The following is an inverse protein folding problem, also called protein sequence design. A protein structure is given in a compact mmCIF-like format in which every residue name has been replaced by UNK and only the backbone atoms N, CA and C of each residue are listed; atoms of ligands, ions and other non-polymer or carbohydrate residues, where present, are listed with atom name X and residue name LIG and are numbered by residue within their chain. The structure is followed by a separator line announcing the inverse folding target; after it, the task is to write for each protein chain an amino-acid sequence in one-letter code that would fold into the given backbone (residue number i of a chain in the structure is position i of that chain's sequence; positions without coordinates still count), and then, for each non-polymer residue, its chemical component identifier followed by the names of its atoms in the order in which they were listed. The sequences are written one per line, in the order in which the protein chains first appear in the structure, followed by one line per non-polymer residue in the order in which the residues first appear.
data_IF_270985060667
#
_entry.id   IF_270985060667
#
_cell.length_a   1.000
_cell.length_b   1.000
_cell.length_c   1.000
_cell.angle_alpha   90.00
_cell.angle_beta   90.00
_cell.angle_gamma   90.00
#
_symmetry.space_group_name_H-M   'P 1'
#
loop_
_entity.id
_entity.type
_entity.pdbx_description
1 polymer ?
#
# COMPACT_ATOMS: atom_id res chain seq x y z
N UNK A 1 -30.22 28.20 -7.47
CA UNK A 1 -30.69 27.25 -5.97
C UNK A 1 -30.21 25.97 -7.41
N UNK A 2 -29.37 25.41 -6.97
CA UNK A 2 -28.74 24.07 -7.32
C UNK A 2 -30.13 23.07 -6.79
N UNK A 3 -30.35 22.23 -8.16
CA UNK A 3 -31.61 21.73 -7.76
C UNK A 3 -31.15 20.54 -6.99
N UNK A 4 -30.49 20.12 -6.21
CA UNK A 4 -30.31 19.14 -4.64
C UNK A 4 -29.68 18.08 -5.30
N UNK A 5 -28.45 18.25 -6.58
CA UNK A 5 -27.55 16.84 -6.86
C UNK A 5 -26.05 17.42 -6.90
N UNK A 6 -25.82 16.47 -5.77
CA UNK A 6 -24.19 16.94 -5.55
C UNK A 6 -23.59 16.02 -6.57
N UNK A 7 -23.07 16.69 -7.72
CA UNK A 7 -22.25 16.14 -8.57
C UNK A 7 -20.59 15.81 -7.95
N UNK A 8 -20.51 14.45 -8.04
CA UNK A 8 -19.01 13.88 -7.44
C UNK A 8 -18.24 15.17 -8.09
N UNK A 9 -17.17 15.21 -7.14
CA UNK A 9 -16.08 16.06 -7.55
C UNK A 9 -14.92 14.75 -8.31
N UNK A 10 -14.04 15.30 -9.34
CA UNK A 10 -12.91 14.90 -9.80
C UNK A 10 -11.74 15.56 -8.83
N UNK A 11 -10.68 14.94 -8.50
CA UNK A 11 -9.73 14.93 -7.78
C UNK A 11 -8.62 14.92 -8.89
N UNK A 12 -7.82 16.00 -8.75
CA UNK A 12 -6.57 16.04 -9.74
C UNK A 12 -5.16 15.81 -8.69
N UNK A 13 -4.36 15.21 -9.26
CA UNK A 13 -3.24 15.31 -8.48
C UNK A 13 -2.11 15.08 -9.32
N UNK A 14 -0.60 15.59 -8.63
CA UNK A 14 0.36 15.38 -9.23
C UNK A 14 1.25 14.52 -8.73
N UNK A 15 2.39 13.95 -9.14
CA UNK A 15 3.42 13.05 -8.76
C UNK A 15 3.89 13.53 -7.31
N UNK A 16 3.79 12.54 -5.90
CA UNK A 16 3.94 13.11 -4.87
C UNK A 16 3.13 13.48 -3.71
N UNK A 17 1.46 13.88 -4.29
CA UNK A 17 0.44 14.20 -3.43
C UNK A 17 -0.07 13.06 -2.63
N UNK A 18 -0.38 13.28 -1.58
CA UNK A 18 -0.86 12.12 -1.00
C UNK A 18 -2.75 12.54 -0.76
N UNK A 19 -3.47 11.90 -1.03
CA UNK A 19 -5.01 12.07 -1.30
C UNK A 19 -5.35 10.96 0.56
N UNK A 20 -6.30 11.90 1.14
CA UNK A 20 -6.69 11.04 2.15
C UNK A 20 -8.49 11.43 1.69
N UNK A 21 -8.93 10.06 2.48
CA UNK A 21 -10.54 10.19 2.87
C UNK A 21 -11.44 9.32 3.91
N UNK A 22 -12.00 9.95 4.27
CA UNK A 22 -12.38 9.09 5.74
C UNK A 22 -13.19 7.89 5.23
N UNK A 23 -13.24 7.34 5.85
CA UNK A 23 -13.62 5.64 5.55
C UNK A 23 -14.87 5.30 4.80
N UNK A 24 -15.84 6.80 4.72
CA UNK A 24 -17.29 6.54 4.85
C UNK A 24 -17.41 7.42 3.72
N UNK A 25 -16.23 7.53 3.28
CA UNK A 25 -16.10 8.72 1.98
C UNK A 25 -16.72 7.71 0.55
N UNK A 26 -17.85 8.18 0.01
CA UNK A 26 -18.18 7.43 -1.54
C UNK A 26 -17.03 7.56 -2.54
N UNK A 27 -16.11 6.90 -3.01
CA UNK A 27 -15.63 6.99 -4.05
C UNK A 27 -15.14 6.10 -5.09
N UNK A 28 -14.66 6.38 -5.74
CA UNK A 28 -14.54 5.27 -7.23
C UNK A 28 -13.59 5.92 -7.85
N UNK A 29 -11.95 4.43 -8.61
CA UNK A 29 -11.84 4.79 -9.86
C UNK A 29 -12.51 5.26 -10.81
N UNK A 30 -12.72 6.02 -11.47
CA UNK A 30 -12.67 6.19 -12.61
C UNK A 30 -12.11 5.36 -13.53
N UNK A 31 -11.93 4.96 -14.65
CA UNK A 31 -11.00 4.48 -15.72
C UNK A 31 -10.59 5.85 -16.64
N UNK A 32 -9.66 5.70 -16.92
CA UNK A 32 -9.28 6.24 -17.57
C UNK A 32 -9.66 6.33 -19.20
N UNK A 33 -10.72 7.51 -19.08
CA UNK A 33 -12.02 7.53 -20.43
C UNK A 33 -11.10 7.82 -21.28
N UNK A 34 -10.01 8.22 -21.55
CA UNK A 34 -8.87 8.94 -22.55
C UNK A 34 -8.48 7.68 -23.02
N UNK A 35 -8.87 6.70 -23.80
CA UNK A 35 -8.29 5.57 -23.95
C UNK A 35 -8.35 5.49 -26.03
N UNK A 36 -7.90 6.69 -26.79
CA UNK A 36 -8.13 6.45 -28.14
C UNK A 36 -7.60 4.46 -28.41
N UNK A 37 -8.33 5.05 -29.60
CA UNK A 37 -7.44 3.23 -30.09
C UNK A 37 -5.97 3.09 -30.30
N UNK A 38 -5.37 2.81 -29.31
CA UNK A 38 -4.13 2.88 -29.58
C UNK A 38 -3.44 1.92 -30.20
N UNK A 39 -2.07 2.63 -31.86
CA UNK A 39 -1.94 1.71 -32.27
C UNK A 39 -1.00 0.44 -31.53
N UNK A 40 -1.09 -0.68 -32.36
CA UNK A 40 -0.23 -1.69 -31.36
C UNK A 40 1.34 -1.76 -31.47
N UNK A 41 1.76 -0.42 -32.07
CA UNK A 41 3.09 -0.08 -32.10
C UNK A 41 3.69 1.08 -31.40
N UNK A 42 2.13 2.09 -31.17
CA UNK A 42 3.04 2.94 -30.29
C UNK A 42 3.58 2.67 -28.89
N UNK A 43 4.19 3.73 -28.22
CA UNK A 43 5.02 3.45 -27.09
C UNK A 43 3.94 3.88 -25.85
N UNK A 44 3.46 3.00 -24.43
CA UNK A 44 2.71 3.22 -23.74
C UNK A 44 3.16 4.44 -23.02
N UNK A 45 2.05 4.99 -22.88
CA UNK A 45 2.32 6.81 -21.76
C UNK A 45 1.90 6.29 -20.62
N UNK A 46 2.70 6.28 -19.46
CA UNK A 46 1.93 6.27 -17.87
C UNK A 46 1.07 7.14 -17.31
N UNK A 47 -0.11 6.40 -17.76
CA UNK A 47 -0.98 7.22 -17.65
C UNK A 47 -1.53 7.26 -16.19
N UNK A 48 -1.42 6.60 -15.25
CA UNK A 48 -1.39 6.93 -13.32
C UNK A 48 -0.28 6.26 -12.78
N UNK A 49 -0.20 5.94 -11.89
CA UNK A 49 0.44 5.27 -10.89
C UNK A 49 -0.22 5.40 -9.87
N UNK A 50 -0.69 4.47 -9.02
CA UNK A 50 -0.80 4.94 -7.28
C UNK A 50 -0.38 3.86 -6.51
N UNK A 51 0.43 4.21 -5.30
CA UNK A 51 0.52 3.27 -4.28
C UNK A 51 -0.43 3.37 -2.87
N UNK A 52 -1.36 2.55 -2.92
CA UNK A 52 -2.28 2.21 -2.05
C UNK A 52 -1.50 1.97 -0.51
N UNK A 53 -1.56 3.06 0.77
CA UNK A 53 -1.11 3.23 1.75
C UNK A 53 -2.04 3.07 2.67
N UNK A 54 -2.95 2.01 3.74
CA UNK A 54 -3.55 1.76 4.53
C UNK A 54 -2.86 2.55 5.80
N UNK A 55 -4.29 3.07 6.55
CA UNK A 55 -3.96 4.10 7.98
C UNK A 55 -4.46 3.52 8.63
N UNK A 56 -3.99 2.77 9.44
CA UNK A 56 -4.91 1.81 10.56
C UNK A 56 -4.40 1.98 12.27
N UNK A 57 -5.57 2.75 13.30
CA UNK A 57 -4.97 2.69 14.55
C UNK A 57 -4.20 1.57 14.87
N UNK A 58 -3.22 2.16 15.46
CA UNK A 58 -2.61 0.33 16.73
C UNK A 58 -3.43 -0.08 17.55
N UNK A 59 -4.70 0.45 18.03
CA UNK A 59 -5.30 -0.44 19.13
C UNK A 59 -6.61 -1.05 17.79
N UNK A 60 -6.24 -1.27 16.71
CA UNK A 60 -6.71 -2.38 16.21
C UNK A 60 -6.07 -3.50 15.49
N UNK A 61 -4.69 -3.50 16.08
CA UNK A 61 -4.09 -4.46 15.57
C UNK A 61 -4.83 -5.82 16.76
N UNK A 62 -4.58 -6.82 16.32
CA UNK A 62 -5.29 -7.89 16.71
C UNK A 62 -5.06 -8.09 18.52
N UNK A 63 -5.50 -7.92 19.54
CA UNK A 63 -5.40 -7.86 20.60
C UNK A 63 -4.43 -9.01 21.69
N UNK A 64 -4.46 -10.09 21.07
CA UNK A 64 -3.85 -11.39 21.19
C UNK A 64 -2.34 -11.32 20.95
N UNK A 65 -1.43 -10.43 20.09
CA UNK A 65 -0.09 -10.12 19.95
C UNK A 65 0.09 -8.62 20.25
N UNK A 66 1.09 -8.36 20.75
CA UNK A 66 1.78 -6.78 21.24
C UNK A 66 2.10 -6.16 19.96
N UNK A 67 2.51 -5.13 20.40
CA UNK A 67 2.99 -3.95 18.97
C UNK A 67 4.10 -5.04 18.30
N UNK A 68 5.05 -4.92 19.71
CA UNK A 68 6.42 -4.93 19.44
C UNK A 68 7.05 -6.51 18.48
N UNK A 69 5.77 -7.62 18.79
CA UNK A 69 5.72 -8.88 18.20
C UNK A 69 5.35 -8.42 16.58
N UNK A 70 4.43 -7.84 16.38
CA UNK A 70 3.25 -7.22 15.17
C UNK A 70 4.57 -6.52 13.98
N UNK A 71 5.36 -5.54 14.40
CA UNK A 71 6.61 -4.85 14.06
C UNK A 71 7.63 -6.30 13.39
N UNK A 72 7.74 -6.74 14.67
CA UNK A 72 8.76 -7.71 13.99
C UNK A 72 8.25 -9.10 12.85
N UNK A 73 7.23 -9.24 13.19
CA UNK A 73 6.67 -10.31 12.03
C UNK A 73 6.60 -9.43 10.67
N UNK A 74 6.28 -8.77 10.58
CA UNK A 74 6.30 -7.45 9.62
C UNK A 74 7.76 -7.76 9.11
N UNK A 75 8.85 -7.47 9.49
CA UNK A 75 9.80 -7.13 9.30
C UNK A 75 10.50 -8.54 8.62
N UNK A 76 10.14 -9.38 9.35
CA UNK A 76 10.60 -10.86 8.50
C UNK A 76 9.80 -11.17 7.19
N UNK A 77 8.30 -10.69 6.85
CA UNK A 77 7.98 -10.80 5.98
C UNK A 77 8.11 -10.66 4.49
N UNK A 78 8.76 -9.32 5.61
CA UNK A 78 9.63 -8.20 4.39
C UNK A 78 10.90 -9.15 3.88
N UNK A 79 11.58 -9.76 4.72
CA UNK A 79 13.08 -10.13 4.55
C UNK A 79 12.55 -11.73 3.47
N UNK A 80 11.40 -12.23 4.00
CA UNK A 80 11.12 -13.03 3.17
C UNK A 80 10.17 -13.28 1.84
N UNK A 81 10.11 -11.91 1.13
CA UNK A 81 9.52 -11.43 0.06
C UNK A 81 7.77 -11.65 0.09
N UNK A 82 7.63 -12.34 1.24
CA UNK A 82 5.73 -12.32 1.78
C UNK A 82 4.98 -11.22 2.02
N UNK A 83 3.92 -11.63 1.42
CA UNK A 83 2.38 -10.31 0.83
C UNK A 83 1.76 -11.27 1.97
N UNK A 84 1.31 -10.24 2.68
CA UNK A 84 -0.16 -10.28 3.74
C UNK A 84 -1.51 -10.16 2.93
N UNK A 85 -2.78 -10.42 3.46
CA UNK A 85 -3.96 -10.20 2.50
C UNK A 85 -4.24 -8.36 2.45
N UNK A 86 -5.29 -7.97 2.27
CA UNK A 86 -5.38 -6.49 2.40
C UNK A 86 -5.94 -6.22 3.89
N UNK A 87 -6.21 -6.91 4.36
CA UNK A 87 -6.18 -6.75 6.10
C UNK A 87 -5.14 -6.25 6.87
N UNK A 88 -4.67 -4.92 7.22
CA UNK A 88 -3.29 -4.63 7.50
C UNK A 88 -2.88 -4.24 8.54
N UNK A 89 -4.16 -4.73 9.69
CA UNK A 89 -3.98 -4.99 10.90
C UNK A 89 -3.82 -6.58 11.59
N UNK A 90 -4.09 -7.61 10.65
CA UNK A 90 -4.54 -9.25 10.54
C UNK A 90 -2.71 -10.01 9.86
N UNK A 91 -2.26 -10.94 10.83
CA UNK A 91 -1.29 -11.91 10.07
C UNK A 91 -2.34 -12.79 8.87
N UNK A 92 -2.64 -12.69 8.32
CA UNK A 92 -3.32 -13.05 7.07
C UNK A 92 -2.72 -13.34 5.93
N UNK A 93 -1.78 -14.59 5.53
CA UNK A 93 -0.73 -14.64 4.18
C UNK A 93 -2.06 -14.56 3.07
N UNK A 94 -1.86 -13.64 1.93
CA UNK A 94 -2.49 -13.63 0.67
C UNK A 94 -2.58 -15.03 0.36
N UNK A 95 -3.86 -15.31 -0.83
CA UNK A 95 -4.66 -16.66 -0.80
C UNK A 95 -3.64 -16.76 -2.19
N UNK A 96 -2.56 -17.53 -1.96
CA UNK A 96 -1.60 -17.79 -3.08
C UNK A 96 -0.23 -17.97 -3.02
N UNK A 97 0.24 -17.86 -1.57
CA UNK A 97 1.53 -17.92 -0.75
C UNK A 97 1.52 -19.43 0.05
N UNK A 98 1.22 -20.28 -0.27
CA UNK A 98 1.76 -21.62 0.47
C UNK A 98 3.57 -21.56 -0.05
N UNK A 99 4.07 -20.44 -0.21
CA UNK A 99 5.59 -20.29 -1.01
C UNK A 99 6.10 -20.11 0.18
N UNK A 100 6.17 -21.33 1.28
CA UNK A 100 7.95 -21.44 1.43
C UNK A 100 8.90 -21.76 0.04
N UNK A 101 8.52 -20.62 -1.00
CA UNK A 101 9.83 -20.57 -1.73
C UNK A 101 10.94 -20.01 -1.51
N UNK A 102 11.79 -21.37 -0.73
CA UNK A 102 13.08 -21.14 -0.12
C UNK A 102 13.79 -21.17 -1.34
N UNK A 103 13.74 -20.59 -2.67
CA UNK A 103 14.15 -20.19 -3.75
C UNK A 103 14.38 -18.67 -4.33
N UNK A 104 13.58 -18.20 -3.66
CA UNK A 104 13.34 -16.40 -3.77
C UNK A 104 14.74 -15.86 -2.75
N UNK A 105 15.70 -15.50 -3.47
CA UNK A 105 16.57 -14.61 -2.60
C UNK A 105 15.84 -13.53 -1.43
N UNK A 106 16.44 -14.00 -0.27
CA UNK A 106 16.15 -12.88 1.10
C UNK A 106 16.18 -11.50 0.84
N UNK A 107 15.28 -11.00 1.02
CA UNK A 107 15.47 -9.49 1.34
C UNK A 107 16.90 -9.42 2.27
N UNK A 108 18.10 -8.45 2.13
CA UNK A 108 18.82 -7.87 3.54
C UNK A 108 18.17 -6.19 3.71
N UNK A 109 17.84 -6.37 4.92
CA UNK A 109 17.20 -5.41 5.47
C UNK A 109 18.66 -3.83 5.37
N UNK A 110 19.97 -4.39 5.28
CA UNK A 110 20.91 -3.76 5.68
C UNK A 110 21.62 -2.97 3.98
N UNK A 111 20.88 -3.43 3.07
CA UNK A 111 20.77 -3.04 1.56
C UNK A 111 19.65 -1.86 1.67
N UNK A 112 18.96 -1.60 2.52
CA UNK A 112 17.63 -0.65 2.66
C UNK A 112 18.32 0.53 3.17
N UNK A 113 17.77 1.59 2.11
CA UNK A 113 17.68 3.37 2.59
C UNK A 113 16.81 3.56 4.15
N UNK A 114 17.04 4.85 4.33
CA UNK A 114 16.64 4.89 5.72
C UNK A 114 15.38 5.07 5.33
N UNK A 115 14.71 5.80 4.34
CA UNK A 115 13.38 5.73 4.38
C UNK A 115 12.54 4.49 3.85
N UNK A 116 13.33 3.43 3.14
CA UNK A 116 13.08 1.99 3.14
C UNK A 116 12.61 1.24 4.48
N UNK A 117 13.88 1.28 5.36
CA UNK A 117 13.62 0.97 6.51
C UNK A 117 12.26 1.70 7.52
N UNK A 118 12.04 2.65 7.29
CA UNK A 118 11.25 3.45 8.34
C UNK A 118 10.07 3.42 7.82
N UNK A 119 10.13 3.23 6.45
CA UNK A 119 8.33 2.27 5.88
C UNK A 119 8.37 0.88 6.58
N UNK A 120 9.13 0.27 7.19
CA UNK A 120 8.92 -1.43 7.72
C UNK A 120 9.27 -1.36 9.24
N UNK A 121 9.66 -0.34 9.55
CA UNK A 121 10.09 -0.04 11.15
C UNK A 121 9.14 1.12 11.35
N UNK A 122 8.69 1.90 11.28
CA UNK A 122 7.87 3.11 11.54
C UNK A 122 8.83 3.92 11.63
N UNK A 123 8.97 5.35 11.66
CA UNK A 123 9.94 6.36 11.77
C UNK A 123 10.21 7.15 12.94
N UNK A 124 9.74 6.35 14.10
CA UNK A 124 9.80 6.37 15.70
C UNK A 124 11.25 5.16 16.14
N UNK A 125 11.17 4.57 14.57
CA UNK A 125 12.14 3.58 15.55
C UNK A 125 13.60 4.09 15.60
N UNK A 126 14.41 3.45 16.37
CA UNK A 126 15.96 3.96 16.51
C UNK A 126 16.84 3.27 15.50
N UNK A 127 16.45 2.17 15.00
CA UNK A 127 17.12 1.56 13.85
C UNK A 127 16.92 2.28 13.02
N UNK A 128 16.47 3.21 12.37
CA UNK A 128 16.69 4.20 11.01
C UNK A 128 17.17 4.96 10.83
N UNK A 129 18.25 5.25 11.99
CA UNK A 129 19.62 6.13 11.89
C UNK A 129 20.49 5.66 11.14
#
# INVERSE_FOLDING_TARGET
MNQGKTLGKLVHCQAGDLIIWDSRTVHCNSPATAIEERNKNEPVDLLRVVAYVSMSPITLINPQITLDEFREKRKELVENNCTLTHWSTEFVLGGGGNNTDADLPKLSLDNFNVHEKALIFGFDDENNE
#
